data_IF_979889661780
#
_entry.id   IF_979889661780
#
_cell.length_a   1.000
_cell.length_b   1.000
_cell.length_c   1.000
_cell.angle_alpha   90.00
_cell.angle_beta   90.00
_cell.angle_gamma   90.00
#
_symmetry.space_group_name_H-M   'P 1'
#
loop_
_entity.id
_entity.type
_entity.pdbx_description
1 polymer ?
#
# COMPACT_ATOMS: atom_id res chain seq x y z
N UNK A 1 6.22 3.58 10.46
CA UNK A 1 6.13 2.02 10.47
C UNK A 1 7.72 1.54 11.33
N UNK A 2 7.14 -0.19 11.70
CA UNK A 2 8.74 -1.00 12.28
C UNK A 2 8.39 -2.22 11.50
N UNK A 3 9.62 -2.69 11.95
CA UNK A 3 10.04 -3.79 11.60
C UNK A 3 8.52 -5.24 12.36
N UNK A 4 8.41 -4.98 13.35
CA UNK A 4 7.48 -5.92 14.06
C UNK A 4 6.04 -5.47 13.29
N UNK A 5 5.48 -4.25 12.74
CA UNK A 5 4.01 -4.18 12.30
C UNK A 5 3.91 -4.40 10.52
N UNK A 6 5.52 -4.45 9.94
CA UNK A 6 5.46 -5.35 8.93
C UNK A 6 5.03 -6.70 8.87
N UNK A 7 6.10 -7.75 9.73
CA UNK A 7 5.79 -8.46 9.63
C UNK A 7 4.28 -9.40 10.61
N UNK A 8 3.85 -8.68 11.68
CA UNK A 8 2.45 -8.72 12.03
C UNK A 8 1.53 -8.87 10.55
N UNK A 9 1.43 -7.78 9.72
CA UNK A 9 0.70 -7.28 8.83
C UNK A 9 0.62 -8.26 7.70
N UNK A 10 1.68 -8.68 7.44
CA UNK A 10 2.14 -9.85 6.08
C UNK A 10 1.69 -10.74 6.47
N UNK A 11 1.67 -11.44 7.63
CA UNK A 11 1.60 -12.82 8.27
C UNK A 11 -0.41 -13.10 8.37
N UNK A 12 -0.93 -11.56 8.79
CA UNK A 12 -1.92 -11.69 8.55
C UNK A 12 -2.95 -12.06 7.40
N UNK A 13 -2.26 -11.70 6.45
CA UNK A 13 -2.78 -12.02 5.45
C UNK A 13 -2.46 -13.32 4.63
N UNK A 14 -1.06 -13.15 4.89
CA UNK A 14 -0.23 -14.26 3.49
C UNK A 14 0.42 -15.58 4.13
N UNK A 15 -0.08 -15.81 6.03
CA UNK A 15 0.33 -16.91 6.64
C UNK A 15 -0.10 -18.58 5.99
N UNK A 16 -1.34 -18.07 5.59
CA UNK A 16 -2.16 -19.18 4.91
C UNK A 16 -1.93 -19.74 3.62
N UNK A 17 -0.91 -19.01 3.07
CA UNK A 17 -0.30 -19.75 1.93
C UNK A 17 1.23 -20.02 2.30
N UNK A 18 1.61 -20.45 3.58
CA UNK A 18 2.88 -20.80 3.91
C UNK A 18 4.14 -19.70 4.28
N UNK A 19 3.72 -18.70 3.72
CA UNK A 19 4.50 -17.40 4.13
C UNK A 19 4.71 -17.60 6.02
N UNK A 20 6.21 -18.12 6.51
CA UNK A 20 6.35 -17.39 7.74
C UNK A 20 7.17 -16.40 7.81
N UNK A 21 6.94 -16.07 9.48
CA UNK A 21 7.66 -15.10 9.99
C UNK A 21 9.36 -15.32 9.76
N UNK A 22 10.44 -16.32 9.66
CA UNK A 22 11.47 -16.63 9.05
C UNK A 22 12.05 -15.72 7.87
N UNK A 23 11.20 -16.07 6.84
CA UNK A 23 11.07 -15.70 4.90
C UNK A 23 10.85 -14.66 5.23
N UNK A 24 9.81 -13.57 6.26
CA UNK A 24 9.81 -12.45 5.96
C UNK A 24 10.96 -11.28 6.54
N UNK A 25 11.21 -12.25 7.59
CA UNK A 25 12.66 -11.35 8.45
C UNK A 25 14.00 -11.33 7.20
N UNK A 26 14.11 -12.45 7.06
CA UNK A 26 14.80 -12.41 5.73
C UNK A 26 14.94 -11.12 4.42
N UNK A 27 13.89 -11.34 4.17
CA UNK A 27 13.86 -10.41 2.72
C UNK A 27 13.28 -9.21 3.55
N UNK A 28 13.18 -8.22 4.62
CA UNK A 28 13.27 -7.52 5.21
C UNK A 28 14.71 -6.72 5.47
N UNK A 29 15.62 -7.75 6.08
CA UNK A 29 17.36 -7.42 6.21
C UNK A 29 17.54 -7.47 5.13
N UNK A 30 17.16 -8.32 3.73
CA UNK A 30 17.44 -8.14 2.29
C UNK A 30 17.41 -6.43 2.35
N UNK A 31 16.17 -6.14 1.91
CA UNK A 31 15.90 -4.43 1.79
C UNK A 31 16.87 -4.02 2.17
N UNK A 32 16.69 -3.88 3.60
CA UNK A 32 17.31 -3.01 4.99
C UNK A 32 19.30 -2.35 4.25
N UNK A 33 19.60 -3.67 4.32
CA UNK A 33 20.99 -3.75 3.49
C UNK A 33 21.04 -3.22 1.69
N UNK A 34 19.95 -2.97 1.18
CA UNK A 34 19.91 -2.32 -0.33
C UNK A 34 19.93 -1.12 0.11
N UNK A 35 19.01 -0.45 1.04
CA UNK A 35 18.97 0.87 1.67
C UNK A 35 17.63 1.09 1.73
N UNK A 36 16.67 0.73 0.92
CA UNK A 36 15.27 0.41 1.57
C UNK A 36 14.81 0.68 3.09
N UNK A 37 13.48 2.07 2.64
CA UNK A 37 12.67 2.52 3.82
C UNK A 37 11.95 1.04 4.10
N UNK A 38 11.43 1.11 5.58
CA UNK A 38 10.68 -0.14 5.91
C UNK A 38 9.29 0.14 4.76
N UNK A 39 8.91 1.43 4.33
CA UNK A 39 7.48 1.70 4.08
C UNK A 39 8.35 0.82 2.22
N UNK A 40 9.03 1.09 1.42
CA UNK A 40 9.28 0.83 0.25
C UNK A 40 9.38 -1.19 0.38
N UNK A 41 9.52 -1.89 1.64
CA UNK A 41 10.16 -3.15 1.90
C UNK A 41 8.67 -3.54 2.08
N UNK A 42 8.17 -2.83 2.63
CA UNK A 42 6.38 -3.50 2.75
C UNK A 42 5.55 -3.25 1.64
N UNK A 43 5.64 -2.01 0.86
CA UNK A 43 5.16 -2.43 -0.29
C UNK A 43 5.65 -3.41 -1.46
N UNK A 44 7.21 -3.42 -1.45
CA UNK A 44 7.58 -4.25 -2.20
C UNK A 44 7.57 -5.87 -1.98
N UNK A 45 6.89 -6.15 -0.72
CA UNK A 45 6.37 -7.38 -0.43
C UNK A 45 5.06 -7.75 -0.90
N UNK A 46 4.08 -6.69 -0.46
CA UNK A 46 2.53 -6.96 -0.36
C UNK A 46 2.66 -6.99 -1.99
N UNK A 47 3.53 -5.88 -3.08
CA UNK A 47 3.49 -6.41 -4.26
C UNK A 47 3.16 -7.72 -4.95
N UNK A 48 4.89 -8.19 -4.71
CA UNK A 48 5.53 -9.70 -4.69
C UNK A 48 4.45 -10.67 -4.68
N UNK A 49 4.12 -10.62 -2.93
CA UNK A 49 3.16 -11.33 -2.32
C UNK A 49 1.68 -12.23 -2.91
N UNK A 50 1.57 -10.77 -3.30
CA UNK A 50 -0.04 -10.59 -3.72
C UNK A 50 -0.08 -11.21 -5.28
N UNK A 51 1.13 -10.37 -5.98
CA UNK A 51 1.16 -11.16 -7.44
C UNK A 51 1.03 -12.93 -7.41
N UNK A 52 2.11 -13.27 -6.47
CA UNK A 52 2.55 -15.05 -6.56
C UNK A 52 1.16 -15.28 -6.09
N UNK A 53 0.37 -15.28 -5.02
CA UNK A 53 -0.78 -15.72 -4.46
C UNK A 53 -2.20 -15.46 -4.80
N UNK A 54 -2.31 -14.39 -6.18
CA UNK A 54 -3.03 -13.86 -6.76
C UNK A 54 -4.06 -13.13 -5.61
N UNK A 55 -3.80 -12.90 -4.53
CA UNK A 55 -4.00 -12.05 -3.54
C UNK A 55 -4.36 -10.32 -3.45
N UNK A 56 -5.86 -9.57 -3.75
CA UNK A 56 -5.64 -8.13 -4.23
C UNK A 56 -5.35 -7.38 -3.05
N UNK A 57 -4.68 -6.36 -3.40
CA UNK A 57 -3.47 -5.23 -3.30
C UNK A 57 -4.06 -4.09 -3.27
N UNK A 58 -4.74 -3.39 -3.05
CA UNK A 58 -4.46 -1.82 -2.59
C UNK A 58 -3.27 -0.88 -2.19
N UNK A 59 -3.29 -0.16 -3.32
CA UNK A 59 -1.83 0.88 -2.98
C UNK A 59 -2.50 2.30 -2.98
N UNK A 60 -2.54 3.05 -2.01
CA UNK A 60 -2.16 4.61 -2.00
C UNK A 60 -1.17 5.29 -2.76
N UNK A 61 -1.47 6.43 -3.84
CA UNK A 61 -0.79 6.98 -4.46
C UNK A 61 0.71 7.32 -3.98
N UNK A 62 0.81 7.49 -2.74
CA UNK A 62 1.91 7.95 -1.96
C UNK A 62 2.40 6.77 -1.55
N UNK A 63 2.46 5.38 -1.91
CA UNK A 63 3.05 4.35 -1.81
C UNK A 63 3.86 3.78 -2.73
N UNK A 64 2.84 4.06 -3.29
CA UNK A 64 3.63 3.81 -5.11
C UNK A 64 4.76 5.02 -5.15
N UNK A 65 4.47 6.11 -5.19
CA UNK A 65 5.33 7.19 -4.92
C UNK A 65 6.80 7.00 -4.76
N UNK A 66 7.02 6.28 -3.43
CA UNK A 66 7.80 6.07 -2.78
C UNK A 66 8.44 4.90 -3.25
N UNK A 67 7.47 3.64 -3.41
CA UNK A 67 8.24 2.59 -4.20
C UNK A 67 8.82 2.67 -5.68
N UNK A 68 8.36 3.48 -6.39
CA UNK A 68 8.82 3.67 -7.85
C UNK A 68 10.12 4.75 -7.87
N UNK A 69 10.04 5.78 -6.96
CA UNK A 69 10.90 7.10 -6.58
C UNK A 69 10.57 7.48 -7.54
N UNK A 70 8.76 8.33 -7.29
CA UNK A 70 8.41 8.74 -8.07
C UNK A 70 7.35 9.84 -7.58
N UNK A 71 6.84 11.17 -8.03
CA UNK A 71 5.89 11.84 -6.86
C UNK A 71 4.39 11.46 -7.18
N UNK A 72 3.44 11.65 -6.62
CA UNK A 72 2.50 11.40 -5.95
C UNK A 72 1.55 11.81 -7.31
N UNK A 73 1.95 13.01 -7.83
CA UNK A 73 1.02 13.47 -8.69
C UNK A 73 1.49 12.83 -10.37
N UNK A 74 2.83 12.29 -10.36
CA UNK A 74 2.57 11.47 -11.56
C UNK A 74 1.85 9.98 -11.73
N UNK A 75 1.79 9.16 -10.65
CA UNK A 75 0.68 8.02 -10.30
C UNK A 75 -0.33 8.76 -10.12
N UNK A 76 -0.88 9.86 -9.69
CA UNK A 76 -2.17 9.98 -10.33
C UNK A 76 -2.94 9.99 -11.62
N UNK A 77 -1.25 10.96 -12.48
CA UNK A 77 -1.81 11.26 -13.54
C UNK A 77 -1.36 9.85 -14.40
N UNK A 78 -0.57 9.26 -14.31
CA UNK A 78 -0.50 7.82 -15.06
C UNK A 78 -1.80 6.86 -14.95
N UNK A 79 -2.32 6.70 -13.60
CA UNK A 79 -3.95 6.77 -13.21
C UNK A 79 -4.86 7.23 -13.94
N UNK A 80 -4.80 8.51 -13.61
CA UNK A 80 -6.16 9.00 -14.69
C UNK A 80 -5.92 8.76 -16.64
N UNK A 81 -4.66 8.49 -16.93
CA UNK A 81 -4.26 8.37 -18.29
C UNK A 81 -4.66 6.94 -18.42
N UNK A 82 -3.86 5.68 -17.95
CA UNK A 82 -4.54 4.24 -17.83
C UNK A 82 -6.10 4.10 -17.87
N UNK A 83 -6.97 5.11 -16.82
CA UNK A 83 -8.54 4.95 -17.17
C UNK A 83 -9.30 5.61 -18.23
N UNK A 84 -8.79 6.89 -18.65
CA UNK A 84 -9.27 6.95 -19.83
C UNK A 84 -8.81 5.59 -21.69
N UNK A 85 -7.88 4.83 -21.36
CA UNK A 85 -7.41 4.25 -22.51
C UNK A 85 -8.56 2.89 -21.42
N UNK A 86 -8.71 2.46 -20.62
CA UNK A 86 -9.90 1.47 -20.63
C UNK A 86 -10.88 1.68 -20.96
N UNK A 87 -11.78 2.65 -20.85
CA UNK A 87 -12.82 3.49 -21.31
C UNK A 87 -12.72 3.15 -22.40
N UNK A 88 -11.94 3.47 -23.37
CA UNK A 88 -12.09 3.77 -24.64
C UNK A 88 -11.93 2.67 -25.41
N UNK A 89 -11.65 1.27 -24.68
CA UNK A 89 -11.52 -0.09 -25.08
C UNK A 89 -12.63 -0.95 -24.62
N UNK A 90 -13.66 -0.01 -23.76
CA UNK A 90 -14.38 -0.64 -23.62
C UNK A 90 -14.46 -1.41 -21.98
N UNK A 91 -13.76 -0.95 -21.32
CA UNK A 91 -13.37 -1.87 -19.78
C UNK A 91 -13.70 -0.47 -18.88
N UNK A 92 -14.14 -1.53 -18.02
CA UNK A 92 -14.30 -0.37 -16.66
C UNK A 92 -13.20 -0.24 -15.76
N UNK A 93 -12.41 1.27 -15.34
CA UNK A 93 -11.58 1.36 -14.43
C UNK A 93 -11.69 1.17 -13.58
N UNK A 94 -13.25 1.12 -12.48
CA UNK A 94 -13.06 0.58 -11.29
C UNK A 94 -12.89 -0.35 -10.62
N UNK A 95 -12.51 -1.44 -12.29
CA UNK A 95 -11.96 -3.02 -11.25
C UNK A 95 -10.67 -2.77 -10.89
N UNK A 96 -9.40 -1.63 -11.72
CA UNK A 96 -8.31 -1.72 -11.22
C UNK A 96 -7.68 -0.11 -9.97
N UNK A 97 -9.22 0.74 -10.36
CA UNK A 97 -8.83 1.93 -9.64
C UNK A 97 -9.70 2.25 -8.54
N UNK A 98 -9.41 2.25 -7.47
CA UNK A 98 -10.69 2.46 -6.56
C UNK A 98 -10.41 4.12 -6.00
N UNK A 99 -11.64 5.30 -6.23
CA UNK A 99 -11.95 6.14 -5.79
C UNK A 99 -12.21 6.59 -4.33
N UNK A 100 -11.56 6.91 -3.39
CA UNK A 100 -12.32 6.87 -1.97
C UNK A 100 -12.34 8.04 -1.86
N UNK A 101 -13.39 8.95 -1.59
CA UNK A 101 -13.44 10.19 -0.62
C UNK A 101 -13.03 10.29 0.37
N UNK A 102 -12.38 11.29 0.88
CA UNK A 102 -11.89 12.00 2.04
C UNK A 102 -12.84 11.58 3.25
N UNK A 103 -13.09 10.57 3.85
CA UNK A 103 -13.86 10.82 5.03
C UNK A 103 -14.16 12.65 5.71
N UNK A 104 -15.10 12.88 5.51
CA UNK A 104 -15.30 14.24 6.57
C UNK A 104 -14.87 14.11 7.84
N UNK A 105 -14.02 14.74 8.16
CA UNK A 105 -13.13 14.56 9.62
C UNK A 105 -13.98 15.53 10.30
N UNK A 106 -14.51 14.76 11.41
CA UNK A 106 -15.83 15.57 12.72
C UNK A 106 -14.35 16.45 13.73
N UNK A 107 -14.12 17.22 13.48
CA UNK A 107 -12.93 18.30 14.13
C UNK A 107 -14.27 18.28 15.15
N UNK A 108 -13.91 18.22 16.86
CA UNK A 108 -14.61 18.28 17.59
C UNK A 108 -13.85 19.52 18.76
N UNK A 109 -13.92 20.65 18.73
CA UNK A 109 -13.19 21.47 19.68
C UNK A 109 -13.88 21.17 21.24
N UNK A 110 -12.76 20.82 22.19
CA UNK A 110 -13.38 20.69 23.50
C UNK A 110 -12.49 21.76 24.09
N UNK A 111 -13.50 22.84 24.97
CA UNK A 111 -12.89 23.40 25.29
C UNK A 111 -12.38 22.74 26.48
N UNK A 112 -11.03 23.60 27.39
CA UNK A 112 -10.18 23.55 28.43
C UNK A 112 -11.06 23.63 29.62
N UNK A 113 -10.95 21.82 30.28
CA UNK A 113 -11.37 21.45 31.12
C UNK A 113 -12.98 20.45 31.11
N UNK A 114 -13.38 20.74 30.28
CA UNK A 114 -14.37 19.49 29.49
C UNK A 114 -14.10 18.05 29.78
N UNK A 115 -12.97 17.47 29.53
CA UNK A 115 -12.65 16.29 29.65
C UNK A 115 -12.50 16.02 30.81
N UNK A 116 -13.32 15.30 32.08
CA UNK A 116 -13.34 14.92 33.29
C UNK A 116 -13.02 13.56 33.39
#
# INVERSE_FOLDING_TARGET
>A
MSREDIITNLLSTYAKYGVTRFILEQEIESGLKQGFSYQTIYTGLRMTLGNVFHEREYFTPAEMAEALGTTEEEIINQVEVMGKELEAQGEDPSEYFTRVEPVEKQTFIIPPGALK
#
